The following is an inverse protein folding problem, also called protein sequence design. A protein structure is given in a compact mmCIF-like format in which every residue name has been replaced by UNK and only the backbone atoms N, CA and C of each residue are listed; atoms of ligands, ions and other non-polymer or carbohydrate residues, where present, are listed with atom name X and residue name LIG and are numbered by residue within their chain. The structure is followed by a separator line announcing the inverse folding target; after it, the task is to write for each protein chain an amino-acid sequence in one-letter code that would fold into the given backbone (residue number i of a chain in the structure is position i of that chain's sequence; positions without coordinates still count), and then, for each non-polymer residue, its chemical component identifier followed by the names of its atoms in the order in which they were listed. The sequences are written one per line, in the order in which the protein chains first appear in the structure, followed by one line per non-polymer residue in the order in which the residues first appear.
data_IF_689165523201
#
_entry.id   IF_689165523201
#
_cell.length_a   1.000
_cell.length_b   1.000
_cell.length_c   1.000
_cell.angle_alpha   90.00
_cell.angle_beta   90.00
_cell.angle_gamma   90.00
#
_symmetry.space_group_name_H-M   'P 1'
#
loop_
_entity.id
_entity.type
_entity.pdbx_description
1 polymer ?
#
# COMPACT_ATOMS: atom_id res chain seq x y z
N UNK A 1 13.14 -7.42 -15.13
CA UNK A 1 14.15 -7.75 -14.33
C UNK A 1 13.68 -9.81 -14.45
N UNK A 2 14.62 -10.44 -13.08
CA UNK A 2 14.49 -12.01 -13.03
C UNK A 2 14.03 -11.86 -11.65
N UNK A 3 12.86 -12.03 -11.42
CA UNK A 3 11.30 -12.70 -12.48
C UNK A 3 10.04 -12.52 -12.31
N UNK A 4 9.35 -12.93 -12.96
CA UNK A 4 7.97 -12.60 -13.10
C UNK A 4 7.16 -12.82 -11.72
N UNK A 5 7.80 -13.63 -10.96
CA UNK A 5 6.83 -15.17 -9.72
C UNK A 5 8.07 -15.89 -9.50
N UNK A 6 7.56 -16.01 -8.03
CA UNK A 6 8.11 -16.91 -6.97
C UNK A 6 7.91 -18.00 -7.64
N UNK A 7 8.84 -19.19 -7.49
CA UNK A 7 9.07 -20.62 -8.21
C UNK A 7 9.38 -21.24 -7.07
N UNK A 8 8.80 -22.99 -7.17
CA UNK A 8 9.87 -24.01 -7.01
C UNK A 8 11.38 -24.39 -7.23
N UNK A 9 11.67 -24.94 -6.73
CA UNK A 9 13.26 -24.81 -6.38
C UNK A 9 13.74 -26.30 -6.28
N UNK A 10 15.18 -26.98 -6.50
CA UNK A 10 15.46 -28.13 -5.63
C UNK A 10 16.12 -27.34 -4.89
N UNK A 11 17.03 -28.32 -3.95
CA UNK A 11 17.63 -28.37 -2.50
C UNK A 11 18.68 -27.01 -2.51
N UNK A 12 19.47 -26.89 -3.43
CA UNK A 12 20.85 -26.32 -3.32
C UNK A 12 20.19 -24.00 -3.79
N UNK A 13 18.98 -24.34 -4.12
CA UNK A 13 18.54 -22.79 -3.56
C UNK A 13 17.45 -22.95 -3.09
N UNK A 14 17.05 -21.24 -2.97
CA UNK A 14 15.98 -20.70 -2.18
C UNK A 14 15.77 -20.85 -1.00
N UNK A 15 15.63 -20.62 0.08
CA UNK A 15 15.24 -20.28 1.53
C UNK A 15 15.37 -21.75 2.47
N UNK A 16 15.32 -22.71 1.61
CA UNK A 16 15.13 -23.59 2.53
C UNK A 16 14.16 -24.56 2.51
N UNK A 17 13.04 -23.98 2.18
CA UNK A 17 11.67 -23.77 1.40
C UNK A 17 11.31 -24.69 0.80
N UNK A 18 11.96 -24.72 -0.45
CA UNK A 18 12.12 -25.21 -2.18
C UNK A 18 11.76 -23.81 -2.94
N UNK A 19 11.41 -22.85 -1.93
CA UNK A 19 11.28 -21.49 -3.18
C UNK A 19 12.02 -20.20 -3.03
N UNK A 20 12.39 -19.47 -4.53
CA UNK A 20 12.61 -18.87 -4.64
C UNK A 20 12.18 -17.72 -5.06
N UNK A 21 12.37 -16.72 -4.00
CA UNK A 21 11.36 -15.62 -3.52
C UNK A 21 12.02 -14.30 -4.35
N UNK A 22 12.38 -14.47 -5.68
CA UNK A 22 12.64 -13.23 -6.75
C UNK A 22 11.65 -13.21 -7.37
N UNK A 23 10.66 -13.53 -7.71
CA UNK A 23 9.40 -12.87 -8.30
C UNK A 23 9.08 -11.27 -8.03
N UNK A 24 8.94 -10.30 -8.62
CA UNK A 24 8.57 -9.27 -8.32
C UNK A 24 6.83 -9.30 -8.11
N UNK A 25 6.29 -10.30 -8.43
CA UNK A 25 4.53 -11.16 -7.80
C UNK A 25 5.12 -12.60 -7.14
N UNK A 26 4.28 -12.91 -6.43
CA UNK A 26 4.38 -14.06 -5.59
C UNK A 26 3.96 -15.15 -6.74
N UNK A 27 3.92 -16.21 -6.53
CA UNK A 27 3.76 -17.56 -6.85
C UNK A 27 2.39 -17.61 -7.04
N UNK A 28 1.41 -17.23 -6.32
CA UNK A 28 -0.18 -17.23 -6.91
C UNK A 28 -0.19 -15.71 -7.70
N UNK A 29 0.73 -14.98 -8.29
CA UNK A 29 1.17 -13.51 -9.46
C UNK A 29 0.46 -12.47 -8.75
N UNK A 30 0.04 -12.30 -7.48
CA UNK A 30 -0.26 -11.10 -7.38
C UNK A 30 1.18 -10.33 -6.96
N UNK A 31 1.14 -9.20 -7.67
CA UNK A 31 1.57 -8.29 -7.44
C UNK A 31 2.72 -7.52 -5.81
N UNK A 32 3.83 -7.93 -5.71
CA UNK A 32 4.73 -7.21 -4.42
C UNK A 32 4.65 -5.76 -4.90
N UNK A 33 5.35 -4.82 -3.99
CA UNK A 33 6.05 -3.55 -4.35
C UNK A 33 6.50 -3.71 -5.60
N UNK A 34 7.40 -4.22 -5.99
CA UNK A 34 8.18 -4.20 -7.27
C UNK A 34 7.53 -4.70 -8.70
N UNK A 35 6.32 -5.46 -7.81
CA UNK A 35 5.46 -5.62 -9.24
C UNK A 35 4.36 -4.31 -9.90
N UNK A 36 4.11 -3.60 -8.31
CA UNK A 36 3.79 -2.44 -8.79
C UNK A 36 4.11 -1.17 -9.66
N UNK A 37 5.61 -1.29 -9.16
CA UNK A 37 6.23 -0.95 -9.89
C UNK A 37 6.36 -0.65 -11.48
N UNK A 38 6.38 -1.86 -11.61
CA UNK A 38 6.49 -2.23 -13.41
C UNK A 38 4.60 -1.65 -14.34
N UNK A 39 3.80 -1.98 -13.14
CA UNK A 39 2.58 -1.85 -13.32
C UNK A 39 2.50 -0.34 -13.77
N UNK A 40 3.37 0.34 -12.88
CA UNK A 40 3.22 2.09 -13.40
C UNK A 40 3.96 2.48 -14.21
N UNK A 41 4.56 2.06 -14.91
CA UNK A 41 5.03 1.99 -16.37
C UNK A 41 4.24 1.81 -17.91
N UNK A 42 2.97 1.56 -17.53
CA UNK A 42 1.71 1.47 -18.38
C UNK A 42 1.53 2.61 -18.77
N UNK A 43 0.55 3.00 -20.22
CA UNK A 43 0.33 4.23 -20.51
C UNK A 43 -1.13 4.14 -19.67
N UNK A 44 -1.25 5.69 -18.90
CA UNK A 44 -2.51 6.18 -18.08
C UNK A 44 -3.90 5.76 -18.73
N UNK A 45 -3.72 5.93 -20.09
CA UNK A 45 -4.74 5.50 -20.76
C UNK A 45 -5.56 4.17 -20.88
N UNK A 46 -4.83 3.26 -20.78
CA UNK A 46 -5.07 1.56 -20.84
C UNK A 46 -5.35 1.29 -19.30
N UNK A 47 -4.38 1.43 -18.05
CA UNK A 47 -4.60 1.79 -16.81
C UNK A 47 -4.01 2.98 -15.94
N UNK A 48 -4.80 3.54 -14.78
CA UNK A 48 -3.96 4.24 -13.60
C UNK A 48 -3.87 3.10 -12.70
N UNK A 49 -2.49 3.72 -12.13
CA UNK A 49 -1.59 2.84 -11.41
C UNK A 49 -1.50 4.33 -10.21
N UNK A 50 -1.97 3.66 -8.32
CA UNK A 50 -1.41 4.97 -7.43
C UNK A 50 -1.04 3.93 -6.47
N UNK A 51 0.03 3.66 -6.37
CA UNK A 51 0.40 2.61 -5.48
C UNK A 51 1.66 3.02 -4.65
N UNK A 52 1.54 3.70 -3.31
CA UNK A 52 2.54 3.75 -2.42
C UNK A 52 3.17 2.87 -1.51
N UNK A 53 4.91 2.42 -2.28
CA UNK A 53 5.41 1.81 -1.15
C UNK A 53 5.35 1.91 0.24
N UNK A 54 4.24 1.66 1.48
CA UNK A 54 4.39 1.74 2.35
C UNK A 54 2.64 1.71 2.96
N UNK A 55 2.54 1.02 4.26
CA UNK A 55 1.01 0.77 4.81
C UNK A 55 0.83 2.32 5.79
N UNK A 56 1.62 3.17 6.03
CA UNK A 56 1.32 4.47 6.61
C UNK A 56 1.44 3.66 8.23
N UNK A 57 2.15 2.65 8.59
CA UNK A 57 2.09 2.12 9.83
C UNK A 57 3.05 2.73 10.90
N UNK A 58 3.29 3.25 11.66
CA UNK A 58 4.33 3.80 12.43
C UNK A 58 4.94 2.63 13.43
N UNK A 59 6.53 2.53 13.39
CA UNK A 59 7.06 1.55 14.37
C UNK A 59 7.14 0.16 13.23
N UNK A 60 6.33 0.32 11.51
CA UNK A 60 6.83 -0.83 10.51
C UNK A 60 8.29 -0.47 10.15
N UNK A 61 8.73 0.89 10.00
CA UNK A 61 10.41 1.02 9.29
C UNK A 61 10.94 1.42 10.97
N UNK A 62 12.47 1.17 10.95
CA UNK A 62 13.45 1.64 11.54
C UNK A 62 13.20 3.07 12.45
N UNK A 63 12.78 3.09 13.70
CA UNK A 63 13.06 4.41 14.18
C UNK A 63 11.63 4.76 13.93
N UNK A 64 10.46 4.28 13.64
CA UNK A 64 9.15 4.67 13.26
C UNK A 64 9.49 5.88 11.86
N UNK A 65 10.61 5.70 11.62
CA UNK A 65 10.51 6.62 10.51
C UNK A 65 9.69 6.35 8.87
N UNK A 66 8.58 6.96 8.83
CA UNK A 66 7.75 7.06 7.78
C UNK A 66 8.34 7.21 6.48
N UNK A 67 9.33 8.35 6.36
CA UNK A 67 9.77 9.14 5.43
C UNK A 67 11.61 8.49 5.01
N UNK A 68 11.57 8.38 3.43
CA UNK A 68 10.81 8.71 2.50
C UNK A 68 9.84 8.37 2.08
N UNK A 69 8.90 8.22 0.93
CA UNK A 69 7.90 7.04 0.59
C UNK A 69 8.12 7.47 -0.88
N UNK A 70 8.14 6.24 -1.58
CA UNK A 70 8.21 6.30 -2.82
C UNK A 70 6.60 6.00 -3.63
N UNK A 71 6.22 6.33 -4.57
CA UNK A 71 4.79 5.89 -4.69
C UNK A 71 4.98 5.97 -6.34
N UNK A 72 4.74 5.04 -6.39
CA UNK A 72 4.16 3.64 -8.36
C UNK A 72 3.12 4.71 -8.95
N UNK A 73 3.63 5.67 -9.38
CA UNK A 73 2.29 6.01 -10.63
C UNK A 73 2.78 6.13 -11.97
N UNK A 74 1.77 6.13 -12.36
CA UNK A 74 1.90 6.86 -13.78
C UNK A 74 0.76 8.76 -13.49
N UNK A 75 0.41 9.19 -12.70
CA UNK A 75 -0.07 10.32 -12.69
C UNK A 75 0.95 11.50 -13.18
N UNK A 76 0.61 12.31 -13.19
CA UNK A 76 1.42 13.65 -13.71
C UNK A 76 1.81 14.26 -12.51
N UNK A 77 1.22 14.17 -11.59
CA UNK A 77 1.41 14.82 -9.89
C UNK A 77 0.63 13.83 -8.91
N UNK A 78 0.91 13.88 -7.33
CA UNK A 78 -0.34 13.50 -6.62
C UNK A 78 -0.30 14.64 -5.40
N UNK A 79 -1.38 15.18 -5.09
CA UNK A 79 -1.73 15.86 -4.13
C UNK A 79 -2.33 15.00 -2.49
N UNK A 80 -1.17 14.88 -1.28
CA UNK A 80 -1.17 14.23 -0.21
C UNK A 80 -2.17 14.84 0.67
N UNK A 81 -2.70 14.74 1.33
CA UNK A 81 -3.23 14.63 2.46
C UNK A 81 -3.52 14.26 3.83
N UNK A 82 -3.11 15.14 4.87
CA UNK A 82 -3.78 14.17 6.32
C UNK A 82 -4.86 14.68 7.07
N UNK A 83 -5.04 13.85 7.81
CA UNK A 83 -6.40 14.22 8.58
C UNK A 83 -7.23 15.50 8.03
N UNK A 84 -7.35 15.46 6.75
CA UNK A 84 -8.23 16.25 5.87
C UNK A 84 -7.69 17.45 4.89
N UNK A 85 -6.33 17.96 6.18
CA UNK A 85 -5.14 18.66 5.34
C UNK A 85 -4.82 18.67 3.93
N UNK A 86 -4.71 19.51 3.42
CA UNK A 86 -3.65 19.59 2.25
C UNK A 86 -2.14 19.72 2.75
N UNK A 87 -1.34 18.89 2.83
CA UNK A 87 0.20 18.37 2.77
C UNK A 87 0.63 19.46 1.48
N UNK A 88 0.29 18.54 0.63
CA UNK A 88 1.85 19.13 -0.99
C UNK A 88 0.98 18.50 -1.94
N UNK A 89 1.88 18.85 -3.04
CA UNK A 89 1.35 18.21 -4.40
C UNK A 89 2.92 17.62 -4.61
N UNK A 90 3.08 16.57 -4.59
CA UNK A 90 4.80 15.87 -5.26
C UNK A 90 4.52 15.62 -6.80
N UNK A 91 5.66 15.64 -7.44
CA UNK A 91 5.92 15.13 -8.80
C UNK A 91 6.69 14.39 -9.29
N UNK A 92 6.60 13.10 -9.91
CA UNK A 92 7.72 12.54 -10.82
C UNK A 92 9.44 13.27 -10.33
N UNK A 93 9.99 12.09 -9.57
CA UNK A 93 11.46 12.39 -9.60
C UNK A 93 12.08 12.03 -10.67
N UNK A 94 12.23 13.20 -11.48
CA UNK A 94 12.95 12.75 -13.35
C UNK A 94 14.57 13.31 -13.21
N UNK A 95 14.68 13.53 -11.72
CA UNK A 95 16.12 13.88 -11.34
C UNK A 95 16.97 12.60 -11.15
N UNK A 96 16.08 11.73 -10.31
CA UNK A 96 17.37 10.26 -9.87
C UNK A 96 16.72 9.16 -11.45
N UNK A 97 14.96 9.67 -11.75
CA UNK A 97 15.06 8.82 -12.12
C UNK A 97 14.70 9.28 -13.76
N UNK A 98 15.60 10.03 -14.42
CA UNK A 98 15.25 10.67 -15.96
C UNK A 98 14.79 9.81 -16.79
N UNK A 99 15.36 8.71 -16.82
CA UNK A 99 15.06 7.66 -18.31
C UNK A 99 13.63 6.82 -17.67
N UNK A 100 12.97 6.77 -16.78
CA UNK A 100 11.79 6.18 -16.67
C UNK A 100 10.78 6.60 -17.54
N UNK A 101 9.66 6.12 -18.44
CA UNK A 101 8.40 6.60 -18.72
C UNK A 101 7.29 6.93 -17.65
N UNK A 102 7.43 6.83 -16.71
CA UNK A 102 6.79 7.13 -15.34
C UNK A 102 7.61 7.08 -14.20
N UNK A 103 8.47 8.07 -13.80
CA UNK A 103 9.57 7.98 -12.83
C UNK A 103 8.29 8.17 -11.50
N UNK A 104 8.73 7.21 -10.65
CA UNK A 104 8.09 7.53 -9.09
C UNK A 104 8.21 8.50 -8.68
N UNK A 105 7.01 8.92 -7.97
CA UNK A 105 7.26 10.24 -6.99
C UNK A 105 7.75 9.81 -5.61
N UNK A 106 8.27 10.80 -5.26
CA UNK A 106 8.63 10.36 -3.91
C UNK A 106 8.49 11.41 -2.48
N UNK A 107 7.24 10.97 -1.95
CA UNK A 107 6.95 11.90 -0.35
C UNK A 107 8.22 11.85 0.51
N UNK A 108 8.66 13.47 1.14
CA UNK A 108 9.82 13.77 1.44
C UNK A 108 9.14 14.58 2.99
N UNK A 109 8.29 14.80 2.65
CA UNK A 109 6.96 15.99 3.64
C UNK A 109 5.39 15.13 3.57
N UNK A 110 5.42 15.55 4.82
CA UNK A 110 4.02 15.03 5.60
C UNK A 110 3.80 16.28 6.77
N UNK A 111 4.17 17.34 6.62
CA UNK A 111 3.76 18.60 6.74
C UNK A 111 3.29 19.56 6.07
N UNK A 112 4.33 19.53 5.08
CA UNK A 112 3.87 20.63 3.87
C UNK A 112 2.69 22.07 4.56
N UNK A 113 1.83 22.23 3.39
CA UNK A 113 0.78 23.22 3.85
C UNK A 113 0.13 23.12 5.19
N UNK A 114 -0.01 22.37 6.08
CA UNK A 114 -0.37 22.10 7.34
C UNK A 114 0.07 23.65 8.33
N UNK A 115 1.25 23.47 8.26
CA UNK A 115 2.23 24.82 8.97
C UNK A 115 1.09 25.94 8.65
N UNK A 116 0.72 26.27 7.05
CA UNK A 116 0.23 27.45 6.99
C UNK A 116 -0.81 27.77 7.64
N UNK A 117 -1.21 27.29 8.54
CA UNK A 117 -2.47 27.46 9.34
C UNK A 117 -2.08 28.25 10.96
N UNK A 118 -0.81 28.46 10.90
CA UNK A 118 0.09 29.05 12.03
C UNK A 118 0.24 30.49 11.50
N UNK A 119 0.10 30.72 10.33
CA UNK A 119 0.03 31.76 9.60
C UNK A 119 1.35 32.54 9.84
N UNK A 120 2.31 32.28 10.02
CA UNK A 120 3.85 32.47 9.67
C UNK A 120 4.14 32.82 8.39
N UNK A 121 5.16 33.90 8.52
CA UNK A 121 5.78 33.98 6.71
C UNK A 121 6.65 32.88 6.51
N UNK A 122 6.27 32.92 5.32
CA UNK A 122 7.12 31.50 4.16
C UNK A 122 8.88 31.40 5.03
N UNK A 123 9.65 32.10 5.52
CA UNK A 123 10.96 31.60 5.33
C UNK A 123 10.97 31.15 7.31
N UNK A 124 9.95 31.51 8.10
CA UNK A 124 9.74 30.82 9.38
C UNK A 124 9.08 29.06 9.33
N UNK A 125 8.37 29.19 8.32
CA UNK A 125 7.69 28.02 7.98
C UNK A 125 8.86 27.12 7.20
N UNK A 126 9.62 27.57 6.35
CA UNK A 126 10.80 26.61 6.05
C UNK A 126 11.42 26.41 7.10
N UNK A 127 11.91 27.62 8.32
CA UNK A 127 12.94 27.14 9.15
C UNK A 127 12.68 26.22 10.14
N UNK A 128 11.25 26.30 10.63
CA UNK A 128 10.17 25.30 11.70
C UNK A 128 10.75 23.82 11.40
N UNK A 129 9.99 23.87 9.59
CA UNK A 129 9.95 22.12 9.00
C UNK A 129 11.68 22.00 9.24
N UNK A 130 12.34 22.41 8.83
CA UNK A 130 13.74 21.98 8.89
C UNK A 130 14.26 21.45 9.89
N UNK A 131 14.33 22.29 10.86
CA UNK A 131 14.69 21.86 12.49
C UNK A 131 14.06 21.09 12.97
N UNK A 132 12.37 21.05 12.92
CA UNK A 132 11.40 20.17 13.35
C UNK A 132 12.07 18.98 12.65
N UNK A 133 12.03 18.91 11.80
CA UNK A 133 12.21 17.50 10.34
C UNK A 133 13.68 16.65 11.07
N UNK A 134 14.46 17.76 11.48
CA UNK A 134 15.90 17.45 11.81
C UNK A 134 15.90 16.50 12.84
N UNK A 135 15.32 17.11 14.04
CA UNK A 135 15.32 16.99 15.29
C UNK A 135 14.39 15.38 15.50
N UNK A 136 13.70 15.43 14.69
CA UNK A 136 12.45 14.31 15.16
C UNK A 136 12.87 12.93 14.06
N UNK A 137 13.37 13.71 12.77
CA UNK A 137 14.59 11.81 12.43
C UNK A 137 15.69 11.64 12.88
N UNK A 138 16.63 12.62 13.69
CA UNK A 138 17.65 12.63 14.36
C UNK A 138 18.12 12.45 15.60
N UNK A 139 16.71 13.05 16.31
CA UNK A 139 17.06 13.35 17.93
C UNK A 139 17.13 14.75 18.18
N UNK A 140 16.73 15.62 18.82
CA UNK A 140 17.37 17.15 19.51
C UNK A 140 18.89 17.11 19.22
N UNK A 141 19.34 15.86 20.02
CA UNK A 141 21.02 16.09 19.69
C UNK A 141 21.65 16.26 17.98
N UNK A 142 21.00 16.24 17.23
CA UNK A 142 21.31 16.66 16.16
C UNK A 142 21.13 18.04 15.31
N UNK A 143 20.77 18.99 16.12
CA UNK A 143 20.43 20.10 16.44
C UNK A 143 22.14 20.76 16.32
N UNK A 144 22.69 21.49 15.46
CA UNK A 144 23.71 22.53 16.19
C UNK A 144 23.53 23.56 16.60
N UNK A 145 24.43 24.38 17.21
CA UNK A 145 24.49 25.60 18.12
C UNK A 145 23.74 26.63 17.40
N UNK A 146 23.71 26.62 15.99
CA UNK A 146 23.52 27.57 15.13
C UNK A 146 22.01 27.90 14.58
N UNK A 147 21.30 25.96 14.33
CA UNK A 147 19.93 25.81 14.66
C UNK A 147 19.22 26.12 16.08
N UNK A 148 19.95 25.53 17.32
CA UNK A 148 19.65 26.10 18.48
C UNK A 148 19.22 27.44 18.49
N UNK A 149 20.19 28.64 17.83
CA UNK A 149 20.44 29.73 17.71
C UNK A 149 18.70 30.40 17.25
N UNK A 150 19.07 29.07 15.52
CA UNK A 150 18.11 30.23 15.06
C UNK A 150 16.03 29.44 15.47
N UNK A 151 16.43 28.90 16.45
CA UNK A 151 14.79 27.85 16.63
C UNK A 151 14.51 29.19 17.99
N UNK A 152 16.01 29.84 18.62
CA UNK A 152 15.40 30.39 19.52
C UNK A 152 15.03 32.14 19.35
N UNK A 153 15.55 32.28 18.23
CA UNK A 153 15.10 33.56 17.78
C UNK A 153 13.56 32.94 17.03
N UNK A 154 13.49 32.56 16.46
CA UNK A 154 12.12 31.66 15.82
C UNK A 154 11.01 31.92 17.06
N UNK A 155 11.50 31.39 18.09
CA UNK A 155 10.18 31.34 19.23
C UNK A 155 10.38 32.53 19.92
N UNK A 156 11.47 33.60 20.26
CA UNK A 156 11.00 34.30 20.63
C UNK A 156 10.45 35.88 19.92
N UNK A 157 10.47 35.37 18.66
CA UNK A 157 9.55 36.37 17.37
C UNK A 157 8.18 36.18 17.20
N UNK A 158 8.00 34.79 17.88
CA UNK A 158 6.21 34.28 17.72
C UNK A 158 5.95 34.43 19.23
N UNK A 159 6.53 34.03 19.92
CA UNK A 159 6.16 34.33 21.91
C UNK A 159 6.16 32.83 22.03
N UNK A 160 6.67 31.59 21.29
CA UNK A 160 6.67 30.11 21.32
C UNK A 160 7.66 29.79 22.92
N UNK A 161 6.55 29.19 23.93
CA UNK A 161 8.05 28.62 24.44
C UNK A 161 7.80 27.31 24.08
N UNK A 162 8.77 26.44 24.70
CA UNK A 162 9.49 25.29 24.39
C UNK A 162 8.63 24.15 24.74
N UNK A 163 7.37 24.15 25.83
CA UNK A 163 5.86 23.90 25.25
C UNK A 163 5.10 23.72 23.79
N UNK A 164 5.01 24.91 23.48
CA UNK A 164 4.53 25.43 22.29
C UNK A 164 5.12 24.57 20.72
N UNK A 165 6.42 24.64 21.31
CA UNK A 165 7.28 23.88 20.01
C UNK A 165 7.18 22.34 20.19
N UNK A 166 7.07 21.61 21.82
CA UNK A 166 6.49 20.61 22.16
C UNK A 166 5.42 20.05 20.98
N UNK A 167 4.35 21.08 21.28
CA UNK A 167 3.05 20.71 20.72
C UNK A 167 2.95 20.98 19.24
N UNK A 168 3.58 22.12 18.89
CA UNK A 168 3.81 22.20 17.12
C UNK A 168 4.53 20.68 16.77
N UNK A 169 5.39 20.55 17.41
CA UNK A 169 6.55 18.69 16.50
C UNK A 169 5.20 17.48 16.82
N UNK A 170 4.57 17.53 17.87
CA UNK A 170 3.41 16.37 18.03
C UNK A 170 2.54 16.49 17.47
N UNK A 171 1.68 17.98 17.14
CA UNK A 171 0.37 18.12 16.47
C UNK A 171 0.81 18.23 14.70
N UNK A 172 2.05 18.32 14.17
CA UNK A 172 2.24 18.31 12.59
C UNK A 172 3.50 17.09 12.64
N UNK A 173 4.39 17.09 13.52
CA UNK A 173 4.98 15.36 13.37
C UNK A 173 4.30 14.28 13.53
N UNK A 174 4.65 12.88 13.58
CA UNK A 174 3.42 11.75 13.59
C UNK A 174 2.94 11.25 14.52
N UNK A 175 2.31 12.15 15.30
CA UNK A 175 1.45 12.19 16.49
C UNK A 175 0.76 10.95 17.28
N UNK A 176 2.00 10.93 17.78
CA UNK A 176 1.61 9.04 17.87
C UNK A 176 0.28 8.88 19.01
N UNK A 177 -1.04 8.06 18.96
CA UNK A 177 -1.68 7.82 19.75
C UNK A 177 -3.13 8.45 19.39
N UNK A 178 -3.05 9.67 18.29
CA UNK A 178 -4.01 10.05 17.67
C UNK A 178 -5.30 9.16 17.01
N UNK A 179 -6.56 9.16 17.35
CA UNK A 179 -7.42 8.65 16.38
C UNK A 179 -7.83 9.11 14.84
N UNK A 180 -7.09 10.18 14.21
CA UNK A 180 -7.58 10.29 13.50
C UNK A 180 -6.62 10.75 12.28
N UNK A 181 -5.53 10.39 12.21
CA UNK A 181 -4.28 10.16 11.02
C UNK A 181 -4.68 9.17 9.98
N UNK A 182 -5.60 10.16 9.11
CA UNK A 182 -5.62 9.50 8.12
C UNK A 182 -5.13 10.14 7.28
N UNK A 183 -3.99 9.14 6.49
CA UNK A 183 -3.77 9.61 5.07
C UNK A 183 -4.43 9.61 3.94
N UNK A 184 -4.51 10.61 2.90
CA UNK A 184 -4.92 10.51 1.39
C UNK A 184 -4.20 10.55 0.29
N UNK A 185 -3.82 10.02 -0.49
CA UNK A 185 -3.43 10.25 -1.43
C UNK A 185 -4.02 10.29 -2.89
N UNK A 186 -3.90 11.33 -3.61
CA UNK A 186 -4.79 11.43 -4.92
C UNK A 186 -3.66 11.82 -6.09
N UNK A 187 -4.40 11.06 -7.06
CA UNK A 187 -3.20 10.92 -8.44
C UNK A 187 -4.05 11.81 -9.28
N UNK A 188 -3.01 13.33 -9.90
CA UNK A 188 -3.24 13.81 -10.90
C UNK A 188 -2.95 13.93 -11.91
N UNK A 189 -4.10 13.39 -13.22
CA UNK A 189 -3.50 13.86 -14.57
C UNK A 189 -4.26 15.07 -15.31
N UNK A 190 -3.55 15.09 -16.19
CA UNK A 190 -3.79 16.48 -16.85
C UNK A 190 -4.59 17.66 -16.03
N UNK A 191 -4.00 17.82 -14.36
CA UNK A 191 -4.94 18.39 -13.92
C UNK A 191 -6.36 18.13 -13.33
N UNK A 192 -6.46 17.26 -13.59
CA UNK A 192 -7.84 16.05 -12.73
C UNK A 192 -7.55 15.34 -11.73
N UNK A 193 -7.90 14.94 -11.07
CA UNK A 193 -8.02 14.01 -10.06
C UNK A 193 -8.60 12.38 -10.91
N UNK A 194 -7.59 11.71 -10.66
CA UNK A 194 -8.58 10.55 -11.46
C UNK A 194 -8.22 9.17 -10.90
N UNK A 195 -7.87 8.89 -9.84
CA UNK A 195 -7.54 8.09 -8.58
C UNK A 195 -7.19 8.71 -7.41
N UNK A 196 -7.67 8.13 -5.93
CA UNK A 196 -7.33 8.07 -4.87
C UNK A 196 -7.12 6.66 -4.02
N UNK A 197 -6.24 7.34 -3.23
CA UNK A 197 -6.39 5.46 -2.00
C UNK A 197 -5.85 6.44 -0.63
N UNK A 198 -6.59 5.45 0.33
CA UNK A 198 -6.15 5.99 1.81
C UNK A 198 -6.10 5.23 2.87
N UNK A 199 -5.26 5.57 4.12
CA UNK A 199 -4.74 4.94 4.91
C UNK A 199 -4.95 5.40 6.05
N UNK A 200 -4.80 5.09 7.27
CA UNK A 200 -4.89 5.29 8.68
C UNK A 200 -4.50 4.32 9.73
N UNK A 201 -3.93 4.58 10.68
CA UNK A 201 -3.47 4.39 11.42
C UNK A 201 -4.23 3.42 12.84
N UNK A 202 -5.91 3.52 12.89
CA UNK A 202 -6.48 2.78 12.54
C UNK A 202 -7.04 1.45 11.90
N UNK A 203 -5.72 0.87 10.43
CA UNK A 203 -5.94 -0.44 9.88
C UNK A 203 -6.18 -1.18 10.73
N UNK A 204 -7.24 -2.36 10.36
CA UNK A 204 -7.22 -3.38 11.10
C UNK A 204 -8.11 -4.40 10.06
N UNK A 205 -8.11 -5.72 10.01
CA UNK A 205 -8.71 -6.42 9.11
C UNK A 205 -10.15 -6.41 9.22
N UNK A 206 -10.99 -5.88 8.22
CA UNK A 206 -12.78 -5.34 8.80
C UNK A 206 -13.13 -6.81 7.70
N UNK A 207 -12.98 -6.79 6.30
CA UNK A 207 -13.57 -7.93 5.49
C UNK A 207 -12.66 -8.99 4.83
N UNK A 208 -13.18 -10.06 4.65
CA UNK A 208 -12.20 -10.89 4.01
C UNK A 208 -13.31 -10.75 2.33
N UNK A 209 -12.58 -10.75 1.29
CA UNK A 209 -12.99 -10.39 -0.06
C UNK A 209 -12.24 -11.72 -0.60
N UNK A 210 -13.20 -11.98 -2.08
CA UNK A 210 -13.05 -12.81 -2.71
C UNK A 210 -12.99 -12.39 -3.93
N UNK A 211 -12.52 -13.13 -5.18
CA UNK A 211 -12.52 -12.08 -6.74
C UNK A 211 -11.95 -13.36 -7.34
N UNK A 212 -12.30 -13.31 -8.19
CA UNK A 212 -11.66 -14.44 -9.84
C UNK A 212 -11.67 -13.39 -11.04
N UNK A 213 -10.23 -14.23 -11.43
CA UNK A 213 -9.63 -13.71 -12.67
C UNK A 213 -10.55 -13.48 -13.69
N UNK A 214 -11.74 -14.07 -14.12
CA UNK A 214 -13.00 -13.93 -14.87
C UNK A 214 -14.59 -14.66 -14.00
N UNK A 215 -15.39 -13.59 -14.85
CA UNK A 215 -16.66 -14.24 -14.02
C UNK A 215 -17.32 -15.50 -14.72
N UNK A 216 -16.91 -16.22 -15.65
CA UNK A 216 -16.95 -17.78 -16.28
C UNK A 216 -15.40 -18.27 -16.57
N UNK A 217 -15.65 -19.87 -16.70
CA UNK A 217 -14.68 -20.65 -17.31
C UNK A 217 -15.20 -21.10 -17.81
N UNK A 218 -14.46 -21.71 -19.34
CA UNK A 218 -15.16 -22.21 -20.36
C UNK A 218 -15.03 -23.93 -19.77
N UNK A 219 -16.17 -24.78 -20.33
CA UNK A 219 -16.47 -26.57 -20.19
C UNK A 219 -14.95 -27.49 -20.68
N UNK A 220 -14.48 -28.19 -19.30
CA UNK A 220 -13.74 -29.26 -19.72
C UNK A 220 -13.80 -30.07 -21.69
N UNK A 221 -12.70 -29.73 -22.33
CA UNK A 221 -12.60 -30.45 -23.63
C UNK A 221 -11.71 -31.49 -23.27
N UNK A 222 -11.56 -32.77 -24.48
CA UNK A 222 -10.09 -33.32 -24.28
C UNK A 222 -8.97 -32.82 -24.37
N UNK A 223 -8.80 -31.47 -25.00
CA UNK A 223 -7.47 -30.22 -25.63
C UNK A 223 -7.17 -29.38 -24.34
N UNK A 224 -8.41 -28.80 -23.26
CA UNK A 224 -8.46 -27.64 -22.49
C UNK A 224 -8.74 -27.98 -20.79
N UNK A 225 -8.05 -27.81 -20.33
CA UNK A 225 -8.06 -27.73 -18.68
C UNK A 225 -8.73 -26.28 -18.44
N UNK A 226 -9.70 -25.89 -18.76
CA UNK A 226 -10.10 -24.36 -18.33
C UNK A 226 -10.24 -24.39 -16.76
N UNK A 227 -9.37 -23.06 -16.24
CA UNK A 227 -9.45 -22.94 -14.89
C UNK A 227 -9.14 -21.92 -14.66
N UNK A 228 -9.63 -21.00 -13.55
CA UNK A 228 -9.63 -19.44 -13.18
C UNK A 228 -9.20 -19.43 -11.62
N UNK A 229 -8.10 -18.29 -11.42
CA UNK A 229 -7.32 -18.10 -10.27
C UNK A 229 -8.10 -17.10 -9.36
N UNK A 230 -8.78 -17.48 -8.43
CA UNK A 230 -9.61 -16.55 -7.14
C UNK A 230 -8.68 -16.78 -6.01
N UNK A 231 -8.78 -15.15 -5.94
CA UNK A 231 -8.02 -14.26 -5.09
C UNK A 231 -8.80 -14.15 -3.85
N UNK A 232 -8.08 -14.46 -3.07
CA UNK A 232 -8.60 -14.12 -1.42
C UNK A 232 -7.70 -13.10 -0.60
N UNK A 233 -8.55 -12.12 -0.07
CA UNK A 233 -7.80 -10.62 0.68
C UNK A 233 -8.84 -10.37 1.75
N UNK A 234 -7.41 -10.36 2.74
CA UNK A 234 -7.75 -9.87 3.92
C UNK A 234 -7.94 -8.30 3.74
N UNK A 235 -9.03 -7.36 3.79
CA UNK A 235 -9.02 -5.94 3.22
C UNK A 235 -9.21 -5.24 5.18
N UNK A 236 -8.49 -3.41 5.07
CA UNK A 236 -9.22 -2.71 6.06
C UNK A 236 -10.12 -1.74 5.75
N UNK A 237 -10.25 -1.08 6.35
CA UNK A 237 -11.73 -0.40 6.44
C UNK A 237 -11.38 0.67 5.21
N UNK A 238 -10.12 0.90 4.57
CA UNK A 238 -10.04 1.49 3.63
C UNK A 238 -9.86 1.12 1.90
N UNK A 239 -10.15 -0.60 2.37
CA UNK A 239 -9.89 -1.63 1.09
C UNK A 239 -8.35 -1.93 1.16
N UNK A 240 -7.61 -1.65 1.62
CA UNK A 240 -6.21 -1.96 1.41
C UNK A 240 -5.93 -3.53 2.45
N UNK A 241 -5.19 -4.22 1.19
CA UNK A 241 -4.45 -6.04 2.48
C UNK A 241 -4.12 -5.36 3.42
N UNK A 242 -4.17 -6.01 4.26
CA UNK A 242 -3.65 -6.01 5.73
C UNK A 242 -2.10 -6.56 5.92
N UNK A 243 -1.43 -6.47 5.62
CA UNK A 243 -0.13 -7.32 5.38
C UNK A 243 0.76 -7.99 6.39
N UNK A 244 0.25 -7.88 7.63
CA UNK A 244 0.93 -8.89 8.48
C UNK A 244 -0.29 -9.91 9.68
N UNK A 245 -1.31 -9.96 8.59
CA UNK A 245 -2.17 -11.13 8.61
C UNK A 245 -1.94 -12.89 8.13
N UNK A 246 -1.87 -13.77 9.17
CA UNK A 246 -1.31 -15.08 8.76
C UNK A 246 -2.24 -16.26 8.95
N UNK A 247 -3.80 -15.81 8.65
CA UNK A 247 -4.99 -16.38 9.20
C UNK A 247 -5.08 -17.65 8.26
N UNK A 248 -5.72 -19.03 8.63
CA UNK A 248 -6.00 -19.83 8.09
C UNK A 248 -7.45 -19.69 7.36
N UNK A 249 -7.90 -19.97 6.35
CA UNK A 249 -9.12 -20.28 5.78
C UNK A 249 -9.42 -21.81 4.95
N UNK A 250 -10.71 -21.86 4.77
CA UNK A 250 -11.12 -22.72 4.58
C UNK A 250 -11.70 -22.80 2.81
N UNK A 251 -11.91 -23.73 2.29
CA UNK A 251 -13.01 -23.72 0.91
C UNK A 251 -13.96 -24.67 0.34
N UNK A 252 -14.85 -24.12 0.24
CA UNK A 252 -16.32 -25.17 -0.28
C UNK A 252 -16.53 -24.47 -1.40
N UNK A 253 -16.19 -25.57 -2.48
CA UNK A 253 -16.90 -25.31 -4.02
C UNK A 253 -18.33 -26.02 -4.15
N UNK A 254 -19.08 -25.60 -4.53
CA UNK A 254 -20.30 -26.21 -4.97
C UNK A 254 -20.64 -26.20 -6.72
N UNK A 255 -21.04 -27.04 -7.30
CA UNK A 255 -21.19 -27.24 -8.56
C UNK A 255 -20.33 -27.74 -9.82
N UNK A 256 -20.27 -27.52 -11.03
CA UNK A 256 -19.37 -28.19 -11.96
C UNK A 256 -18.38 -27.47 -12.16
N UNK A 257 -17.38 -27.75 -10.75
CA UNK A 257 -15.53 -27.24 -10.36
C UNK A 257 -15.31 -28.36 -9.88
N UNK A 258 -13.94 -28.17 -9.43
CA UNK A 258 -12.81 -29.19 -8.92
C UNK A 258 -12.04 -27.87 -8.77
N UNK A 259 -11.34 -27.95 -7.14
CA UNK A 259 -10.57 -27.20 -6.32
C UNK A 259 -9.30 -28.26 -6.99
N UNK A 260 -8.33 -27.08 -7.57
CA UNK A 260 -7.07 -27.31 -7.13
C UNK A 260 -5.72 -27.24 -6.60
N UNK A 261 -5.53 -27.90 -5.27
CA UNK A 261 -4.77 -28.27 -4.03
C UNK A 261 -5.70 -28.41 -2.84
N UNK A 262 -5.07 -28.22 -1.57
CA UNK A 262 -6.07 -28.73 -0.61
C UNK A 262 -7.00 -27.55 -0.15
N UNK A 263 -7.93 -27.68 0.42
CA UNK A 263 -8.83 -26.71 0.27
C UNK A 263 -9.09 -26.39 2.54
N UNK A 264 -7.85 -26.46 2.35
CA UNK A 264 -7.14 -25.60 3.74
C UNK A 264 -6.40 -25.10 3.15
N UNK A 265 -6.24 -24.01 3.54
CA UNK A 265 -4.67 -22.81 3.25
C UNK A 265 -4.60 -21.68 4.14
N UNK A 266 -3.73 -20.52 4.02
CA UNK A 266 -3.82 -19.62 5.04
C UNK A 266 -3.49 -18.57 3.97
N UNK A 267 -3.93 -17.39 4.47
CA UNK A 267 -3.41 -15.96 4.01
C UNK A 267 -1.74 -16.00 4.30
N UNK A 268 -1.35 -15.38 3.55
CA UNK A 268 0.06 -14.94 3.46
C UNK A 268 0.20 -13.63 3.39
N UNK A 269 0.47 -13.11 4.43
CA UNK A 269 0.60 -11.03 4.54
C UNK A 269 -0.84 -10.57 4.24
N UNK A 270 -2.09 -11.24 4.43
CA UNK A 270 -3.20 -10.36 4.52
C UNK A 270 -3.39 -11.05 3.07
N UNK A 271 -3.15 -11.80 2.14
CA UNK A 271 -3.43 -12.41 1.06
C UNK A 271 -3.18 -13.65 0.57
N UNK A 272 -3.15 -14.50 -0.53
CA UNK A 272 -3.71 -15.97 -1.41
C UNK A 272 -4.07 -15.56 -2.56
N UNK A 273 -3.98 -17.00 -3.26
CA UNK A 273 -4.94 -17.47 -4.06
C UNK A 273 -4.82 -18.76 -4.35
N UNK A 274 -5.72 -19.62 -4.90
CA UNK A 274 -5.97 -20.97 -5.47
C UNK A 274 -6.55 -21.11 -6.68
N UNK A 275 -6.73 -21.99 -7.99
CA UNK A 275 -7.14 -22.13 -8.58
C UNK A 275 -8.74 -22.82 -8.39
N UNK A 276 -9.60 -23.10 -9.59
CA UNK A 276 -10.38 -24.20 -9.78
C UNK A 276 -10.56 -24.15 -10.71
N UNK A 277 -10.82 -25.61 -11.53
CA UNK A 277 -10.80 -25.99 -12.62
C UNK A 277 -12.45 -26.03 -13.17
N UNK A 278 -12.94 -26.50 -14.12
CA UNK A 278 -13.98 -26.88 -14.67
C UNK A 278 -14.37 -28.55 -14.83
N UNK A 279 -15.25 -28.34 -14.91
CA UNK A 279 -16.36 -30.03 -15.17
C UNK A 279 -17.00 -29.65 -16.34
N UNK A 280 -16.66 -31.31 -17.17
CA UNK A 280 -17.59 -31.20 -18.69
C UNK A 280 -19.32 -30.36 -18.70
N UNK A 281 -19.45 -30.79 -17.45
CA UNK A 281 -21.16 -30.21 -17.04
C UNK A 281 -20.72 -28.81 -16.94
N UNK A 282 -21.76 -28.02 -17.76
CA UNK A 282 -22.12 -26.89 -17.82
C UNK A 282 -23.13 -26.13 -16.76
N UNK A 283 -22.82 -25.13 -16.07
CA UNK A 283 -23.71 -24.57 -14.56
C UNK A 283 -22.79 -23.54 -14.01
N UNK A 284 -23.46 -23.17 -12.93
CA UNK A 284 -23.32 -22.40 -11.73
C UNK A 284 -22.45 -22.97 -10.90
N UNK A 285 -21.32 -22.43 -10.56
CA UNK A 285 -20.42 -22.79 -9.61
C UNK A 285 -20.21 -21.77 -8.30
N UNK A 286 -20.34 -21.82 -7.26
CA UNK A 286 -20.39 -21.36 -5.78
C UNK A 286 -18.95 -21.63 -4.96
N UNK A 287 -18.36 -20.95 -4.78
CA UNK A 287 -17.25 -20.82 -4.01
C UNK A 287 -17.47 -19.94 -2.63
N UNK A 288 -16.95 -20.85 -1.55
CA UNK A 288 -17.47 -20.17 -0.24
C UNK A 288 -16.20 -20.29 0.53
N UNK A 289 -15.86 -18.84 1.19
CA UNK A 289 -14.24 -19.32 2.00
C UNK A 289 -14.75 -18.83 3.48
N UNK A 290 -14.07 -19.50 4.46
CA UNK A 290 -14.46 -19.32 6.06
C UNK A 290 -12.70 -18.80 6.44
N UNK A 291 -13.04 -17.88 7.34
CA UNK A 291 -11.56 -17.60 7.77
C UNK A 291 -12.21 -17.33 9.43
N UNK A 292 -11.16 -17.85 10.67
CA UNK A 292 -12.21 -17.66 11.63
C UNK A 292 -11.93 -16.16 12.63
N UNK A 293 -11.20 -15.64 11.81
CA UNK A 293 -11.12 -14.32 12.31
C UNK A 293 -12.11 -13.53 11.66
N UNK A 294 -13.06 -13.70 10.59
CA UNK A 294 -14.15 -13.32 9.86
C UNK A 294 -15.50 -13.77 10.32
N UNK A 295 -16.56 -12.98 10.82
CA UNK A 295 -17.80 -13.95 11.03
C UNK A 295 -18.95 -14.15 9.80
N UNK A 296 -18.51 -13.30 8.79
CA UNK A 296 -18.63 -13.64 7.42
C UNK A 296 -18.21 -14.63 6.40
N UNK A 297 -18.83 -15.11 5.44
CA UNK A 297 -18.13 -16.06 4.84
C UNK A 297 -18.09 -15.51 3.48
N UNK A 298 -17.13 -15.50 3.35
CA UNK A 298 -16.84 -14.62 1.61
C UNK A 298 -17.12 -15.79 0.17
N UNK A 299 -18.03 -15.28 -0.09
CA UNK A 299 -18.83 -15.84 -1.47
C UNK A 299 -18.84 -15.47 -2.84
N UNK A 300 -18.61 -16.14 -3.91
CA UNK A 300 -18.63 -15.68 -5.00
C UNK A 300 -19.32 -16.81 -6.05
N UNK A 301 -19.82 -16.54 -7.21
CA UNK A 301 -20.48 -17.08 -8.10
C UNK A 301 -19.85 -17.20 -9.48
N UNK A 302 -20.08 -17.75 -10.07
CA UNK A 302 -19.31 -18.29 -11.30
C UNK A 302 -20.20 -19.25 -12.45
N UNK A 303 -20.01 -19.01 -13.92
CA UNK A 303 -20.97 -19.92 -14.61
C UNK A 303 -19.83 -20.36 -15.53
N UNK A 304 -19.95 -21.85 -15.34
CA UNK A 304 -19.18 -22.73 -16.81
C UNK A 304 -19.92 -22.99 -17.55
N UNK A 305 -19.18 -22.87 -18.68
CA UNK A 305 -19.93 -22.53 -19.42
C UNK A 305 -19.35 -23.51 -21.59
#
# INVERSE_FOLDING_TARGET
GWCAFDYHTHKDFGSGDRICYHGVADAFRIPKYAGLFYSSQISPSERIVLEPASIFAKGERNASHLLPIHVFTNCDAIDVYRSGGFVARFFPDKIHFANLPHPPIVIDDLIGALLEAEGWPRNDLRLFRKLAGKAMSLGESSLDLWDKLRMGLFMRRHKLSIQDIEGLVLRYGMNWGASDEKMRIVGILNGKEVVERSFGADSSAQKLSIESDTPWVGGLTEEEWPSTRIVVKALDQYGNIVPFLFEPYSIEIKGPASLLGPAQRSLISGVSAFWISSKAKKGKVRIAIACPRFKETAVIELDIE
#
